data_IF_918604591334
#
_entry.id   IF_918604591334
#
_cell.length_a   1.000
_cell.length_b   1.000
_cell.length_c   1.000
_cell.angle_alpha   90.00
_cell.angle_beta   90.00
_cell.angle_gamma   90.00
#
_symmetry.space_group_name_H-M   'P 1'
#
loop_
_entity.id
_entity.type
_entity.pdbx_description
1 polymer ?
#
# COMPACT_ATOMS: atom_id res chain seq x y z
N UNK A 1 -15.35 -0.04 -30.19
CA UNK A 1 -14.63 1.40 -28.87
C UNK A 1 -13.14 -0.09 -27.69
N UNK A 2 -12.19 0.52 -28.28
CA UNK A 2 -11.33 -0.27 -27.51
C UNK A 2 -11.21 0.29 -25.78
N UNK A 3 -12.36 0.15 -25.28
CA UNK A 3 -12.40 0.58 -23.49
C UNK A 3 -11.44 0.25 -22.71
N UNK A 4 -11.69 -1.42 -22.94
CA UNK A 4 -10.72 -1.77 -21.83
C UNK A 4 -9.01 -2.21 -21.97
N UNK A 5 -8.73 -1.56 -23.05
CA UNK A 5 -7.20 -1.60 -23.81
C UNK A 5 -6.61 -0.43 -23.40
N UNK A 6 -7.65 1.26 -23.49
CA UNK A 6 -7.39 1.87 -23.07
C UNK A 6 -7.48 2.49 -21.26
N UNK A 7 -7.80 1.80 -21.06
CA UNK A 7 -7.69 1.42 -19.19
C UNK A 7 -6.46 0.79 -18.60
N UNK A 8 -5.96 -0.23 -19.53
CA UNK A 8 -4.59 -1.19 -19.14
C UNK A 8 -3.63 -0.14 -19.99
N UNK A 9 -3.62 -0.04 -20.57
CA UNK A 9 -2.47 1.25 -21.19
C UNK A 9 -2.02 2.21 -20.56
N UNK A 10 -3.55 2.53 -19.39
CA UNK A 10 -3.38 3.80 -18.64
C UNK A 10 -2.23 3.43 -17.62
N UNK A 11 -3.30 1.93 -16.88
CA UNK A 11 -2.59 1.66 -15.61
C UNK A 11 -0.90 1.13 -15.97
N UNK A 12 -0.85 0.41 -17.18
CA UNK A 12 0.61 0.12 -17.20
C UNK A 12 1.22 1.37 -17.36
N UNK A 13 1.48 2.90 -18.08
CA UNK A 13 1.96 3.72 -17.71
C UNK A 13 2.30 4.01 -16.59
N UNK A 14 1.48 4.26 -15.76
CA UNK A 14 1.81 4.54 -14.48
C UNK A 14 2.64 3.29 -13.57
N UNK A 15 2.39 1.88 -13.88
CA UNK A 15 2.99 1.02 -13.44
C UNK A 15 4.39 1.08 -13.74
N UNK A 16 4.71 1.38 -15.01
CA UNK A 16 6.26 1.93 -15.20
C UNK A 16 7.12 2.52 -14.53
N UNK A 17 6.57 3.60 -14.03
CA UNK A 17 7.41 4.83 -13.57
C UNK A 17 6.99 4.62 -12.15
N UNK A 18 6.18 3.59 -11.76
CA UNK A 18 6.21 3.39 -9.83
C UNK A 18 7.38 3.43 -9.51
N UNK A 19 8.00 3.91 -8.50
CA UNK A 19 9.35 3.86 -7.59
C UNK A 19 8.87 2.88 -6.41
N UNK A 20 10.17 2.64 -5.97
CA UNK A 20 10.70 1.76 -4.92
C UNK A 20 9.65 2.27 -3.72
N UNK A 21 9.67 1.46 -2.75
CA UNK A 21 8.72 1.66 -1.46
C UNK A 21 8.87 2.75 -0.51
N UNK A 22 10.24 2.90 -0.48
CA UNK A 22 10.94 4.76 0.17
C UNK A 22 10.89 5.72 -0.76
N UNK A 23 10.07 5.98 -2.22
CA UNK A 23 9.73 7.21 -2.59
C UNK A 23 8.18 7.44 -2.87
N UNK A 24 7.97 8.65 -3.54
CA UNK A 24 6.89 9.10 -3.95
C UNK A 24 5.85 7.82 -4.80
N UNK A 25 4.85 7.44 -4.12
CA UNK A 25 3.92 6.40 -4.44
C UNK A 25 2.53 6.62 -5.38
N UNK A 26 2.41 8.04 -5.49
CA UNK A 26 1.48 8.84 -6.29
C UNK A 26 1.27 7.70 -7.88
N UNK A 27 1.97 7.74 -8.55
CA UNK A 27 2.58 6.74 -9.42
C UNK A 27 1.63 5.06 -9.35
N UNK A 28 2.17 5.11 -8.26
CA UNK A 28 1.51 2.82 -7.48
C UNK A 28 -0.40 3.26 -7.32
N UNK A 29 -0.59 4.38 -6.20
CA UNK A 29 -2.06 4.42 -6.67
C UNK A 29 -2.96 4.83 -8.01
N UNK A 30 -2.30 5.33 -8.39
CA UNK A 30 -3.06 5.98 -10.07
C UNK A 30 -3.01 4.67 -11.08
N UNK A 31 -2.06 4.01 -10.97
CA UNK A 31 -1.88 2.54 -11.47
C UNK A 31 -3.11 1.83 -11.26
N UNK A 32 -3.09 1.38 -9.53
CA UNK A 32 -4.08 0.50 -9.13
C UNK A 32 -5.59 1.01 -9.21
N UNK A 33 -5.53 2.62 -9.28
CA UNK A 33 -6.72 3.06 -9.54
C UNK A 33 -7.77 2.57 -10.88
N UNK A 34 -6.55 2.92 -11.88
CA UNK A 34 -6.62 2.64 -13.18
C UNK A 34 -7.18 0.79 -13.88
N UNK A 35 -6.40 -0.11 -12.94
CA UNK A 35 -6.49 -1.15 -13.40
C UNK A 35 -7.98 -1.89 -12.39
N UNK A 36 -8.32 -1.48 -11.06
CA UNK A 36 -9.59 -1.32 -10.52
C UNK A 36 -10.59 -1.12 -11.29
N UNK A 37 -10.47 -0.07 -12.00
CA UNK A 37 -11.48 0.39 -12.90
C UNK A 37 -12.02 -0.86 -14.40
N UNK A 38 -10.66 -0.92 -14.51
CA UNK A 38 -10.94 -2.27 -15.95
C UNK A 38 -11.25 -3.56 -15.06
N UNK A 39 -11.35 -3.85 -14.13
CA UNK A 39 -11.58 -5.12 -13.88
C UNK A 39 -13.08 -4.77 -13.25
N UNK A 40 -13.09 -3.44 -12.60
CA UNK A 40 -14.92 -2.95 -12.25
C UNK A 40 -15.91 -3.48 -13.24
N UNK A 41 -15.31 -2.50 -14.05
CA UNK A 41 -15.92 -2.36 -15.71
C UNK A 41 -16.07 -3.80 -16.52
N UNK A 42 -14.72 -4.37 -16.68
CA UNK A 42 -14.38 -4.71 -17.68
C UNK A 42 -14.00 -6.32 -17.26
N UNK A 43 -14.69 -7.06 -16.43
CA UNK A 43 -14.15 -7.95 -15.30
C UNK A 43 -13.97 -9.51 -16.66
N UNK A 44 -14.46 -9.26 -17.61
CA UNK A 44 -14.25 -10.39 -18.72
C UNK A 44 -13.36 -9.99 -19.81
N UNK A 45 -12.63 -8.64 -19.42
CA UNK A 45 -11.65 -8.59 -20.61
C UNK A 45 -10.49 -9.41 -21.09
N UNK A 46 -9.96 -9.38 -22.37
CA UNK A 46 -8.38 -9.99 -22.01
C UNK A 46 -7.61 -9.74 -21.07
N UNK A 47 -7.50 -8.55 -20.81
CA UNK A 47 -6.64 -7.71 -20.10
C UNK A 47 -7.03 -7.71 -18.00
N UNK A 48 -7.97 -8.60 -18.47
CA UNK A 48 -8.62 -8.84 -16.65
C UNK A 48 -7.57 -9.07 -15.86
N UNK A 49 -6.84 -10.67 -16.09
CA UNK A 49 -6.50 -11.17 -15.38
C UNK A 49 -4.91 -10.89 -15.46
N UNK A 50 -4.01 -10.05 -16.15
CA UNK A 50 -3.20 -9.56 -16.16
C UNK A 50 -3.60 -7.90 -15.42
N UNK A 51 -4.39 -7.62 -14.99
CA UNK A 51 -4.77 -6.04 -14.32
C UNK A 51 -4.51 -7.20 -12.88
N UNK A 52 -5.57 -8.16 -12.63
CA UNK A 52 -5.31 -8.77 -11.48
C UNK A 52 -3.89 -8.53 -10.70
N UNK A 53 -2.95 -9.04 -11.43
CA UNK A 53 -1.75 -9.58 -11.46
C UNK A 53 -1.01 -8.38 -10.79
N UNK A 54 -1.66 -7.18 -11.78
CA UNK A 54 -0.72 -5.54 -11.69
C UNK A 54 -1.14 -4.87 -10.16
N UNK A 55 -2.59 -5.04 -10.23
CA UNK A 55 -3.04 -4.62 -8.51
C UNK A 55 -2.42 -5.27 -7.96
N UNK A 56 -1.93 -7.05 -7.38
CA UNK A 56 -1.57 -7.47 -6.41
C UNK A 56 -0.19 -6.61 -6.10
N UNK A 57 0.61 -6.86 -7.07
CA UNK A 57 2.14 -5.92 -7.27
C UNK A 57 1.69 -4.63 -6.48
N UNK A 58 1.19 -3.82 -6.87
CA UNK A 58 1.06 -2.58 -6.44
C UNK A 58 0.64 -2.71 -4.70
N UNK A 59 -0.17 -3.31 -4.57
CA UNK A 59 -0.68 -3.41 -2.92
C UNK A 59 0.51 -3.92 -2.42
N UNK A 60 0.87 -4.58 -2.78
CA UNK A 60 2.34 -5.39 -2.00
C UNK A 60 3.51 -3.66 -1.99
N UNK A 61 3.23 -3.41 -3.31
CA UNK A 61 4.52 -2.06 -2.90
C UNK A 61 3.47 -0.93 -1.55
N UNK A 62 3.03 -0.81 -2.50
CA UNK A 62 2.39 0.54 -1.19
C UNK A 62 1.82 -0.34 0.18
N UNK A 63 1.90 -1.46 0.82
CA UNK A 63 2.07 -2.09 1.75
C UNK A 63 3.87 -2.16 2.51
N UNK A 64 4.80 -1.82 1.86
CA UNK A 64 6.00 -2.29 1.79
C UNK A 64 6.75 -0.69 2.26
N UNK A 65 5.50 0.60 1.05
CA UNK A 65 6.04 1.93 1.60
C UNK A 65 5.57 1.75 3.09
N UNK A 66 4.08 1.64 3.74
CA UNK A 66 3.74 2.06 4.72
C UNK A 66 4.58 1.25 5.82
N UNK A 67 5.01 -0.17 5.83
CA UNK A 67 6.35 -0.71 6.44
C UNK A 67 7.50 0.26 6.79
N UNK A 68 8.05 0.58 5.51
CA UNK A 68 9.36 1.38 5.40
C UNK A 68 9.41 3.18 6.61
N UNK A 69 8.08 3.56 6.21
CA UNK A 69 7.81 4.78 7.21
C UNK A 69 7.38 4.46 8.49
N UNK A 70 7.15 3.19 8.76
CA UNK A 70 6.74 2.67 10.45
C UNK A 70 8.14 2.55 10.56
N UNK A 71 9.10 1.66 10.37
CA UNK A 71 10.27 1.97 10.78
C UNK A 71 11.14 2.90 10.46
N UNK A 72 11.32 3.64 9.91
CA UNK A 72 11.44 5.04 10.22
C UNK A 72 11.27 5.69 11.04
N UNK A 73 10.25 5.78 11.65
CA UNK A 73 9.75 6.09 13.04
C UNK A 73 9.41 5.69 14.27
N UNK A 74 9.74 4.45 13.85
CA UNK A 74 10.60 3.41 14.94
C UNK A 74 12.17 3.87 15.37
N UNK A 75 12.59 3.87 14.19
CA UNK A 75 14.30 4.29 14.80
C UNK A 75 14.61 5.92 14.92
N UNK A 76 13.46 6.59 14.92
CA UNK A 76 13.08 8.09 15.08
C UNK A 76 12.80 8.13 16.35
N UNK A 77 12.30 6.60 17.19
CA UNK A 77 11.33 6.98 18.80
C UNK A 77 10.40 7.51 18.98
N UNK A 78 9.63 7.77 17.35
CA UNK A 78 8.10 7.88 17.58
C UNK A 78 7.58 7.23 17.28
N UNK A 79 7.02 6.52 18.44
CA UNK A 79 6.09 4.77 18.41
C UNK A 79 4.74 5.44 17.72
N UNK A 80 4.43 6.34 18.53
CA UNK A 80 3.00 6.66 18.13
C UNK A 80 2.16 7.02 16.54
N UNK A 81 3.38 7.30 16.28
CA UNK A 81 3.34 7.41 14.36
C UNK A 81 3.89 6.28 13.74
N UNK A 82 4.77 5.89 14.20
CA UNK A 82 5.01 4.01 13.78
C UNK A 82 3.86 3.30 13.62
N UNK A 83 2.94 3.88 15.13
CA UNK A 83 2.16 2.65 15.31
C UNK A 83 0.81 2.95 14.83
N UNK A 84 0.18 4.22 14.54
CA UNK A 84 -0.44 4.27 13.34
C UNK A 84 -0.26 3.90 11.69
N UNK A 85 0.95 4.00 11.36
CA UNK A 85 1.20 3.18 9.95
C UNK A 85 1.15 1.78 9.96
N UNK A 86 1.48 1.01 11.15
CA UNK A 86 1.76 -0.47 11.34
C UNK A 86 0.31 -0.68 10.90
N UNK A 87 -0.79 -0.26 11.93
CA UNK A 87 -2.15 -0.28 11.80
C UNK A 87 -3.10 0.60 10.27
N UNK A 88 -2.15 0.97 9.87
CA UNK A 88 -3.15 1.42 8.42
C UNK A 88 -2.70 0.33 7.41
N UNK A 89 -0.93 -0.37 7.57
CA UNK A 89 -0.93 -1.61 7.30
C UNK A 89 -1.94 -2.50 7.12
N UNK A 90 -2.05 -2.98 7.77
CA UNK A 90 -3.16 -4.37 8.64
C UNK A 90 -4.36 -3.80 7.94
N UNK A 91 -4.79 -2.72 8.16
CA UNK A 91 -6.45 -2.57 7.95
C UNK A 91 -6.46 -2.52 6.19
N UNK A 92 -5.64 -1.46 5.30
CA UNK A 92 -5.04 -1.47 4.36
C UNK A 92 -5.23 -2.73 3.25
N UNK A 93 -4.11 -3.20 3.90
CA UNK A 93 -3.72 -4.20 3.15
C UNK A 93 -3.93 -5.75 3.82
N UNK A 94 -4.94 -6.48 4.01
CA UNK A 94 -4.72 -7.71 4.82
C UNK A 94 -4.11 -9.18 3.76
N UNK A 95 -4.26 -9.07 2.76
CA UNK A 95 -3.46 -10.18 1.54
C UNK A 95 -2.13 -9.77 1.64
N UNK A 96 -1.40 -8.90 2.43
CA UNK A 96 -0.02 -8.54 2.20
C UNK A 96 0.98 -9.73 3.32
N UNK A 97 2.02 -10.00 2.38
CA UNK A 97 3.01 -10.82 3.82
C UNK A 97 3.57 -10.13 4.59
N UNK A 98 3.79 -8.72 4.48
CA UNK A 98 3.97 -7.82 5.88
C UNK A 98 2.78 -7.40 6.68
N UNK A 99 1.92 -8.41 6.71
CA UNK A 99 0.67 -8.12 7.54
C UNK A 99 0.85 -8.61 9.21
N UNK A 100 1.56 -10.16 9.19
CA UNK A 100 1.86 -10.42 10.53
C UNK A 100 3.67 -9.86 10.75
N UNK A 101 3.86 -9.23 10.14
CA UNK A 101 5.16 -8.85 10.75
C UNK A 101 4.32 -7.03 11.45
N UNK A 102 3.97 -6.46 10.71
CA UNK A 102 3.61 -5.32 11.29
C UNK A 102 2.37 -5.65 12.36
N UNK A 103 1.21 -6.60 12.56
CA UNK A 103 0.64 -6.34 13.27
C UNK A 103 1.54 -7.17 14.84
N UNK A 104 2.41 -7.64 15.03
CA UNK A 104 3.84 -8.00 15.70
C UNK A 104 4.34 -6.96 16.73
N UNK A 105 4.87 -5.56 15.54
CA UNK A 105 5.47 -4.46 15.78
C UNK A 105 4.49 -3.88 16.18
N UNK A 106 3.11 -3.65 16.05
CA UNK A 106 2.25 -2.58 16.16
C UNK A 106 1.81 -3.18 17.66
N UNK A 107 1.88 -4.56 18.31
CA UNK A 107 1.67 -4.65 19.62
C UNK A 107 2.96 -4.95 20.54
N UNK A 108 4.00 -5.07 20.02
CA UNK A 108 5.26 -4.74 20.70
C UNK A 108 5.33 -3.07 21.48
N UNK A 109 5.07 -2.37 20.16
CA UNK A 109 5.63 -0.79 20.76
C UNK A 109 4.45 -0.13 21.24
N UNK A 110 3.39 -0.57 21.16
CA UNK A 110 1.82 -0.21 21.87
C UNK A 110 2.11 0.60 23.19
N UNK A 111 2.53 -0.42 24.17
CA UNK A 111 2.64 0.95 25.55
C UNK A 111 3.62 2.09 25.66
N UNK A 112 4.79 1.91 24.67
CA UNK A 112 5.48 3.28 24.50
C UNK A 112 4.35 3.87 23.69
N UNK A 113 3.72 3.67 22.55
CA UNK A 113 2.97 4.55 21.87
C UNK A 113 1.90 5.36 22.70
N UNK A 114 1.44 4.76 24.12
CA UNK A 114 0.56 5.33 24.52
C UNK A 114 1.26 5.63 25.53
N UNK A 115 2.30 6.25 26.29
CA UNK A 115 2.59 6.82 26.71
C UNK A 115 3.19 8.04 25.80
N UNK A 116 3.77 7.73 25.01
CA UNK A 116 4.27 9.11 23.65
C UNK A 116 3.08 10.38 23.86
N UNK A 117 1.60 9.44 23.65
CA UNK A 117 0.83 10.09 23.59
C UNK A 117 0.22 10.65 24.66
N UNK A 118 0.22 10.24 26.13
CA UNK A 118 0.09 11.07 27.72
C UNK A 118 0.68 11.95 27.46
N UNK A 119 2.02 11.95 27.20
CA UNK A 119 3.25 13.47 27.26
C UNK A 119 2.79 14.52 26.67
N UNK A 120 2.25 13.86 25.64
CA UNK A 120 1.63 15.00 24.42
C UNK A 120 0.69 15.61 24.97
N UNK A 121 -0.04 15.13 25.81
CA UNK A 121 -1.50 15.73 26.31
C UNK A 121 -0.99 16.55 27.78
#
# INVERSE_FOLDING_TARGET
>A
PKVPYTLFRRGMSYYEISEPPDRDQTPTQRALEAFQKLLYAHPKSEYAAEAQEKVRELRERLAAHEMYVARFYLRKKRYAAALERLQGLVQAYPESPLRDEALQLALQIQPEAERERAEAE
#
